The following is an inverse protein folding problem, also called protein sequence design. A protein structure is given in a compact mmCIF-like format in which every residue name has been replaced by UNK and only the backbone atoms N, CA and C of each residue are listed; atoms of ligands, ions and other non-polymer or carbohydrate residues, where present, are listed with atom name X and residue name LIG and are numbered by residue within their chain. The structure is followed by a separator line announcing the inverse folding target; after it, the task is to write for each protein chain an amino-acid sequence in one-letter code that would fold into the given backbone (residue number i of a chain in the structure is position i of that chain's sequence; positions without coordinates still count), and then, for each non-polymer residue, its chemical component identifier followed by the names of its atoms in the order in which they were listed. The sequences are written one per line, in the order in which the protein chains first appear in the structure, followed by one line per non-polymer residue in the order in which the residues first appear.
data_IF_328503085805
#
_entry.id   IF_328503085805
#
_cell.length_a   1.000
_cell.length_b   1.000
_cell.length_c   1.000
_cell.angle_alpha   90.00
_cell.angle_beta   90.00
_cell.angle_gamma   90.00
#
_symmetry.space_group_name_H-M   'P 1'
#
loop_
_entity.id
_entity.type
_entity.pdbx_description
1 polymer ?
#
# COMPACT_ATOMS: atom_id res chain seq x y z
N UNK A 1 -1.00 -22.99 -4.14
CA UNK A 1 -1.56 -21.67 -5.66
C UNK A 1 -1.37 -21.88 -7.03
N UNK A 2 -2.03 -21.74 -7.02
CA UNK A 2 -2.68 -22.06 -9.23
C UNK A 2 -3.07 -21.76 -10.16
N UNK A 3 -2.53 -20.30 -9.75
CA UNK A 3 -3.38 -19.06 -10.77
C UNK A 3 -2.56 -18.98 -12.53
N UNK A 4 -0.93 -19.77 -12.07
CA UNK A 4 -0.48 -20.22 -13.45
C UNK A 4 -1.30 -21.03 -14.60
N UNK A 5 -2.05 -22.21 -13.76
CA UNK A 5 -2.43 -23.49 -14.51
C UNK A 5 -3.48 -23.00 -14.86
N UNK A 6 -4.67 -22.24 -14.82
CA UNK A 6 -5.47 -21.30 -15.25
C UNK A 6 -7.09 -22.52 -15.26
N UNK A 7 -6.57 -22.99 -14.10
CA UNK A 7 -7.64 -24.32 -13.15
C UNK A 7 -8.07 -23.42 -11.69
N UNK A 8 -8.40 -22.09 -11.31
CA UNK A 8 -8.92 -21.52 -10.55
C UNK A 8 -10.49 -21.89 -9.96
N UNK A 9 -10.39 -22.64 -9.17
CA UNK A 9 -11.46 -23.21 -8.48
C UNK A 9 -13.11 -22.41 -8.09
N UNK A 10 -12.48 -21.19 -7.92
CA UNK A 10 -13.46 -20.12 -7.68
C UNK A 10 -13.40 -18.90 -8.62
N UNK A 11 -13.06 -19.21 -9.70
CA UNK A 11 -13.61 -18.27 -10.90
C UNK A 11 -12.46 -17.14 -11.29
N UNK A 12 -11.97 -16.27 -10.20
CA UNK A 12 -10.63 -15.56 -10.34
C UNK A 12 -9.70 -15.22 -11.39
N UNK A 13 -8.85 -16.62 -11.06
CA UNK A 13 -7.68 -16.33 -12.13
C UNK A 13 -7.43 -17.74 -12.93
N UNK A 14 -8.57 -17.53 -13.99
CA UNK A 14 -9.36 -18.23 -14.52
C UNK A 14 -9.69 -17.68 -15.99
N UNK A 15 -9.66 -18.33 -17.44
CA UNK A 15 -10.31 -17.41 -18.77
C UNK A 15 -11.37 -18.89 -19.11
N UNK A 16 -11.65 -20.10 -18.12
CA UNK A 16 -12.17 -21.47 -18.62
C UNK A 16 -13.61 -20.82 -18.62
N UNK A 17 -14.70 -20.95 -19.34
CA UNK A 17 -15.93 -20.31 -19.12
C UNK A 17 -16.81 -20.78 -18.14
N UNK A 18 -16.72 -22.08 -17.66
CA UNK A 18 -17.12 -23.13 -16.35
C UNK A 18 -16.29 -23.03 -15.49
N UNK A 19 -15.46 -22.60 -15.08
CA UNK A 19 -14.72 -21.95 -14.04
C UNK A 19 -14.75 -20.56 -13.48
N UNK A 20 -15.10 -19.56 -14.48
CA UNK A 20 -15.50 -18.16 -14.23
C UNK A 20 -17.23 -18.00 -13.76
N UNK A 21 -17.78 -19.18 -14.06
CA UNK A 21 -19.31 -18.72 -13.62
C UNK A 21 -19.24 -19.01 -11.89
N UNK A 22 -18.46 -19.13 -11.23
CA UNK A 22 -18.57 -20.11 -10.37
C UNK A 22 -17.58 -18.70 -8.82
N UNK A 23 -16.90 -18.09 -9.97
CA UNK A 23 -17.06 -16.49 -9.31
C UNK A 23 -17.78 -16.12 -8.76
N UNK A 24 -18.27 -15.77 -7.45
CA UNK A 24 -19.22 -14.82 -6.29
C UNK A 24 -19.08 -13.77 -5.60
N UNK A 25 -17.91 -13.26 -6.25
CA UNK A 25 -17.57 -12.12 -5.80
C UNK A 25 -18.00 -10.86 -6.49
N UNK A 26 -18.80 -9.96 -5.43
CA UNK A 26 -19.49 -8.71 -5.99
C UNK A 26 -18.46 -7.10 -5.38
N UNK A 27 -18.66 -6.36 -5.95
CA UNK A 27 -18.11 -5.01 -5.60
C UNK A 27 -18.17 -4.64 -4.15
N UNK A 28 -19.47 -4.59 -3.53
CA UNK A 28 -19.70 -4.60 -2.41
C UNK A 28 -18.63 -5.38 -1.07
N UNK A 29 -18.04 -6.72 -1.18
CA UNK A 29 -17.09 -7.33 -0.87
C UNK A 29 -15.87 -6.53 -0.77
N UNK A 30 -15.37 -5.95 -1.77
CA UNK A 30 -13.56 -4.98 -1.56
C UNK A 30 -14.10 -3.93 -1.18
N UNK A 31 -15.11 -3.32 -1.18
CA UNK A 31 -15.85 -2.09 -0.74
C UNK A 31 -15.37 -2.13 0.61
N UNK A 32 -16.21 -3.48 1.13
CA UNK A 32 -16.20 -3.40 2.77
C UNK A 32 -14.94 -4.04 3.28
N UNK A 33 -14.29 -4.65 2.69
CA UNK A 33 -12.53 -4.85 3.12
C UNK A 33 -12.06 -3.30 2.90
N UNK A 34 -12.05 -2.47 2.28
CA UNK A 34 -11.28 -1.29 2.47
C UNK A 34 -12.15 -0.23 3.39
N UNK A 35 -13.42 -0.35 3.56
CA UNK A 35 -13.91 -0.05 5.11
C UNK A 35 -13.58 -0.55 5.89
N UNK A 36 -13.05 -1.40 6.45
CA UNK A 36 -12.65 -2.36 7.43
C UNK A 36 -11.25 -2.04 7.51
N UNK A 37 -10.27 -1.98 6.66
CA UNK A 37 -9.21 -1.40 6.88
C UNK A 37 -8.76 -0.12 7.40
N UNK A 38 -9.98 1.04 6.68
CA UNK A 38 -9.92 2.41 6.44
C UNK A 38 -10.44 2.91 8.30
N UNK A 39 -11.12 2.18 9.16
CA UNK A 39 -11.43 1.89 10.24
C UNK A 39 -10.68 1.41 11.37
N UNK A 40 -10.06 0.23 10.68
CA UNK A 40 -8.61 -0.26 11.68
C UNK A 40 -7.86 1.21 11.78
N UNK A 41 -7.27 1.76 10.68
CA UNK A 41 -6.01 2.79 10.48
C UNK A 41 -6.77 4.09 11.14
N UNK A 42 -7.94 4.43 11.22
CA UNK A 42 -8.39 5.27 11.86
C UNK A 42 -8.62 5.34 13.64
N UNK A 43 -8.55 3.63 13.95
CA UNK A 43 -8.63 3.67 15.25
C UNK A 43 -7.19 3.50 15.73
N UNK A 44 -6.10 2.98 15.42
CA UNK A 44 -5.08 3.29 15.25
C UNK A 44 -4.53 4.73 15.77
N UNK A 45 -4.41 5.69 14.46
CA UNK A 45 -4.72 6.91 14.95
C UNK A 45 -5.13 7.65 15.83
N UNK A 46 -6.33 7.15 16.44
CA UNK A 46 -6.65 7.50 17.43
C UNK A 46 -6.31 7.02 18.58
N UNK A 47 -5.93 6.17 18.41
CA UNK A 47 -4.42 5.61 20.18
C UNK A 47 -3.56 6.20 20.36
N UNK A 48 -2.73 6.26 18.94
CA UNK A 48 -1.61 7.45 19.33
C UNK A 48 -1.76 8.60 19.33
N UNK A 49 -3.19 9.22 18.95
CA UNK A 49 -3.44 10.84 19.47
C UNK A 49 -3.20 11.74 18.08
N UNK A 50 -3.44 10.93 16.87
CA UNK A 50 -3.20 11.68 15.68
C UNK A 50 -4.80 11.74 14.98
N UNK A 51 -5.09 12.83 14.04
CA UNK A 51 -6.33 12.57 12.98
C UNK A 51 -6.28 12.61 12.08
N UNK A 52 -5.22 12.69 11.47
CA UNK A 52 -4.92 12.49 9.85
C UNK A 52 -3.81 11.39 9.79
N UNK A 53 -4.18 10.97 8.55
CA UNK A 53 -2.35 10.01 8.31
C UNK A 53 -1.23 10.66 8.11
N UNK A 54 -1.36 11.63 7.18
CA UNK A 54 -0.36 12.95 6.61
C UNK A 54 0.52 13.25 7.96
N UNK A 55 -0.10 13.24 9.09
CA UNK A 55 0.75 13.86 10.35
C UNK A 55 1.65 12.59 10.82
N UNK A 56 1.81 10.91 10.37
CA UNK A 56 2.58 10.19 10.37
C UNK A 56 3.40 9.49 9.26
N UNK A 57 3.58 10.13 8.57
CA UNK A 57 3.75 9.61 7.22
C UNK A 57 5.16 10.14 7.45
N UNK A 58 6.78 9.12 7.29
CA UNK A 58 7.95 9.28 7.51
C UNK A 58 7.90 9.39 9.17
N UNK A 59 7.47 9.35 10.04
CA UNK A 59 8.23 9.17 11.43
C UNK A 59 8.57 7.82 12.10
N UNK A 60 9.52 8.14 11.49
CA UNK A 60 10.15 6.32 11.86
C UNK A 60 10.25 6.73 13.99
N UNK A 61 10.14 7.38 14.21
CA UNK A 61 10.27 7.75 15.85
C UNK A 61 9.05 7.15 16.98
N UNK A 62 7.44 6.33 15.55
CA UNK A 62 6.50 6.27 16.57
C UNK A 62 6.45 4.88 16.66
N UNK A 63 7.49 3.89 16.08
CA UNK A 63 7.78 2.52 15.83
C UNK A 63 9.16 2.27 17.03
N UNK A 64 8.67 1.58 17.82
CA UNK A 64 9.46 0.69 18.94
C UNK A 64 10.05 -0.84 17.75
N UNK A 65 10.57 -1.15 18.25
CA UNK A 65 11.51 -2.61 18.19
C UNK A 65 11.02 -2.75 19.66
N UNK A 66 10.04 -3.98 19.46
CA UNK A 66 9.00 -4.88 20.83
C UNK A 66 10.78 -5.70 21.18
N UNK A 67 11.10 -5.72 21.89
CA UNK A 67 12.14 -6.82 22.47
C UNK A 67 11.59 -8.09 22.31
N UNK A 68 11.59 -8.71 20.95
CA UNK A 68 11.75 -10.03 20.21
C UNK A 68 12.84 -10.66 19.98
N UNK A 69 13.92 -9.66 21.03
CA UNK A 69 15.43 -10.65 21.33
C UNK A 69 14.94 -11.87 22.02
N UNK A 70 14.27 -12.44 21.97
CA UNK A 70 14.33 -13.71 23.13
C UNK A 70 14.22 -14.98 21.53
N UNK A 71 13.92 -14.91 20.30
CA UNK A 71 14.09 -15.46 19.78
C UNK A 71 15.28 -15.39 19.10
N UNK A 72 15.92 -16.60 19.10
CA UNK A 72 17.38 -16.77 19.00
C UNK A 72 18.37 -16.66 16.87
N UNK A 73 16.88 -16.63 16.31
CA UNK A 73 17.02 -16.64 14.70
C UNK A 73 16.75 -14.55 14.55
N UNK A 74 16.18 -14.35 15.53
CA UNK A 74 16.55 -12.49 15.46
C UNK A 74 17.39 -12.01 16.14
N UNK A 75 18.45 -12.75 16.42
CA UNK A 75 20.03 -11.72 16.98
C UNK A 75 20.73 -11.44 15.83
N UNK A 76 21.03 -10.37 15.61
CA UNK A 76 21.61 -9.52 14.64
C UNK A 76 21.32 -9.35 13.66
N UNK A 77 19.71 -8.74 13.42
CA UNK A 77 18.81 -8.40 12.99
C UNK A 77 18.94 -6.79 13.18
N UNK A 78 19.68 -5.98 12.41
CA UNK A 78 19.69 -4.82 12.35
C UNK A 78 18.89 -3.71 11.18
N UNK A 79 17.98 -3.15 11.78
CA UNK A 79 16.70 -2.07 11.16
C UNK A 79 17.07 -0.82 11.39
N UNK A 80 18.43 -0.26 11.44
CA UNK A 80 18.92 0.86 11.15
C UNK A 80 18.37 1.73 10.01
N UNK A 81 18.88 1.10 8.93
CA UNK A 81 18.44 1.35 7.85
C UNK A 81 16.57 1.39 7.72
N UNK A 82 16.06 0.27 8.41
CA UNK A 82 14.63 1.23 8.26
C UNK A 82 14.01 2.07 9.38
N UNK A 83 14.69 2.79 10.32
CA UNK A 83 14.53 3.32 11.26
C UNK A 83 14.93 4.71 11.04
N UNK A 84 15.96 4.93 9.95
CA UNK A 84 16.91 6.08 9.11
C UNK A 84 15.55 7.19 9.20
N UNK A 85 15.86 8.04 9.35
CA UNK A 85 14.90 9.66 9.59
C UNK A 85 15.75 10.53 8.58
N UNK A 86 15.33 11.51 7.36
CA UNK A 86 16.30 12.09 6.40
C UNK A 86 16.27 13.38 7.71
N UNK A 87 17.00 13.82 7.74
CA UNK A 87 17.34 15.46 8.28
C UNK A 87 16.73 16.60 7.18
N UNK A 88 15.56 16.13 6.88
CA UNK A 88 14.39 17.05 6.57
C UNK A 88 12.78 17.56 7.01
N UNK A 89 12.52 18.92 6.98
CA UNK A 89 11.09 19.28 7.99
C UNK A 89 10.17 18.62 7.31
N UNK A 90 9.02 18.18 8.04
CA UNK A 90 8.48 17.13 7.98
C UNK A 90 7.33 17.09 6.29
N UNK A 91 7.30 18.02 6.29
CA UNK A 91 6.65 18.82 5.11
C UNK A 91 7.25 17.85 3.78
N UNK A 92 8.63 18.12 3.86
CA UNK A 92 9.28 17.40 2.81
C UNK A 92 9.42 15.88 3.07
N UNK A 93 9.13 14.97 3.63
CA UNK A 93 9.49 13.75 4.23
C UNK A 93 8.24 12.83 3.53
N UNK A 94 6.93 13.33 3.02
CA UNK A 94 6.30 12.93 2.69
C UNK A 94 5.98 13.03 1.27
N UNK A 95 4.22 12.73 0.65
CA UNK A 95 4.30 13.46 -0.70
C UNK A 95 4.13 14.53 -1.07
N UNK A 96 4.96 15.56 -1.61
CA UNK A 96 5.15 17.30 -1.77
C UNK A 96 4.53 17.57 -3.44
N UNK A 97 4.55 16.91 -4.34
CA UNK A 97 4.36 17.57 -5.44
C UNK A 97 4.26 16.13 -6.13
N UNK A 98 3.41 16.03 -7.52
CA UNK A 98 2.83 15.41 -8.58
C UNK A 98 4.20 15.20 -9.36
N UNK A 99 4.09 14.21 -10.10
CA UNK A 99 5.14 13.56 -11.23
C UNK A 99 4.96 14.61 -12.00
N UNK A 100 5.89 15.49 -12.47
CA UNK A 100 6.16 16.13 -13.69
C UNK A 100 7.04 15.30 -14.55
N UNK A 101 5.88 15.09 -15.61
CA UNK A 101 6.35 14.24 -16.72
C UNK A 101 6.72 15.30 -17.74
N UNK A 102 8.18 15.34 -18.79
CA UNK A 102 8.70 16.25 -19.56
C UNK A 102 7.72 15.71 -21.39
N UNK A 103 6.31 16.00 -21.33
CA UNK A 103 4.90 15.84 -22.23
C UNK A 103 4.43 16.46 -22.79
N UNK A 104 5.08 17.73 -22.00
CA UNK A 104 3.64 18.76 -22.15
C UNK A 104 3.37 19.35 -23.82
N UNK A 105 4.94 19.30 -24.03
CA UNK A 105 4.97 20.05 -25.77
C UNK A 105 5.87 19.34 -26.61
N UNK A 106 5.10 17.61 -26.62
CA UNK A 106 5.38 16.75 -27.24
C UNK A 106 4.75 17.18 -28.54
N UNK A 107 5.60 16.65 -29.82
CA UNK A 107 4.68 16.82 -31.35
C UNK A 107 3.79 15.81 -31.08
N UNK A 108 3.64 14.55 -31.30
CA UNK A 108 2.76 13.86 -31.12
C UNK A 108 1.34 14.92 -30.19
N UNK A 109 1.17 15.35 -29.60
CA UNK A 109 -0.15 16.05 -28.64
C UNK A 109 -0.51 16.53 -29.68
N UNK A 110 -0.04 17.60 -30.69
CA UNK A 110 -0.03 18.52 -31.93
C UNK A 110 -0.97 17.38 -32.84
N UNK A 111 -0.52 16.65 -33.49
CA UNK A 111 -0.95 15.65 -34.35
C UNK A 111 -2.15 14.53 -33.41
N UNK A 112 -2.33 14.42 -32.61
CA UNK A 112 -3.79 13.72 -32.04
C UNK A 112 -4.80 15.07 -32.06
N UNK A 113 -4.59 15.95 -32.04
CA UNK A 113 -5.71 17.24 -32.50
C UNK A 113 -6.07 17.67 -33.88
N UNK A 114 -5.30 16.90 -34.77
CA UNK A 114 -5.76 17.15 -36.25
C UNK A 114 -6.36 16.20 -36.98
#
# INVERSE_FOLDING_TARGET
RKCHLNTCPVGVATQDPVLRKRFKGTPEHVINFFFYVAEEVRALLAEMGYTHLDQIIGDTELLEKRALIQHWKARGLDFSKMFFKPDAPHEAVHWTERQKHPIDDVLDRKLIEL
#
